data_IF_612062812021
#
_entry.id   IF_612062812021
#
_cell.length_a   1.000
_cell.length_b   1.000
_cell.length_c   1.000
_cell.angle_alpha   90.00
_cell.angle_beta   90.00
_cell.angle_gamma   90.00
#
_symmetry.space_group_name_H-M   'P 1'
#
loop_
_entity.id
_entity.type
_entity.pdbx_description
1 polymer ?
#
# COMPACT_ATOMS: atom_id res chain seq x y z
N UNK A 1 -15.27 33.16 -35.96
CA UNK A 1 -15.04 31.54 -35.38
C UNK A 1 -16.78 31.60 -35.32
N UNK A 2 -17.39 30.84 -36.36
CA UNK A 2 -18.76 30.12 -35.93
C UNK A 2 -19.33 29.47 -34.59
N UNK A 3 -20.33 29.68 -34.31
CA UNK A 3 -20.49 29.12 -32.81
C UNK A 3 -21.21 27.70 -33.02
N UNK A 4 -20.15 26.95 -31.98
CA UNK A 4 -20.14 25.41 -31.86
C UNK A 4 -21.81 25.45 -31.75
N UNK A 5 -22.24 23.94 -32.97
CA UNK A 5 -23.38 23.76 -32.89
C UNK A 5 -24.34 23.38 -31.67
N UNK A 6 -25.16 23.37 -31.24
CA UNK A 6 -26.05 22.90 -29.77
C UNK A 6 -25.86 21.89 -29.77
N UNK A 7 -25.55 20.77 -31.00
CA UNK A 7 -25.55 19.48 -30.43
C UNK A 7 -24.29 18.99 -30.66
N UNK A 8 -23.51 18.97 -30.94
CA UNK A 8 -22.15 18.83 -30.22
C UNK A 8 -21.87 19.29 -29.14
N UNK A 9 -22.22 20.35 -28.64
CA UNK A 9 -22.10 20.70 -27.47
C UNK A 9 -22.74 19.64 -26.15
N UNK A 10 -24.08 19.26 -26.36
CA UNK A 10 -24.81 18.44 -25.55
C UNK A 10 -24.18 17.01 -25.76
N UNK A 11 -23.60 16.18 -26.95
CA UNK A 11 -22.97 15.01 -27.54
C UNK A 11 -21.42 15.56 -26.79
N UNK A 12 -20.82 16.34 -26.23
CA UNK A 12 -19.48 16.59 -25.90
C UNK A 12 -19.69 16.30 -24.13
N UNK A 13 -21.15 17.34 -23.87
CA UNK A 13 -21.52 17.21 -22.33
C UNK A 13 -21.66 15.51 -21.52
N UNK A 14 -22.60 15.45 -22.58
CA UNK A 14 -23.16 14.36 -22.61
C UNK A 14 -21.70 12.60 -21.96
N UNK A 15 -21.21 12.70 -23.70
CA UNK A 15 -19.80 12.26 -23.22
C UNK A 15 -18.86 12.36 -22.13
N UNK A 16 -18.57 13.13 -21.60
CA UNK A 16 -17.91 13.46 -20.87
C UNK A 16 -17.87 13.30 -19.42
N UNK A 17 -19.76 13.52 -19.04
CA UNK A 17 -20.24 13.15 -17.60
C UNK A 17 -20.81 11.43 -17.56
N UNK A 18 -20.80 10.93 -19.03
CA UNK A 18 -20.77 9.18 -18.72
C UNK A 18 -18.99 9.00 -18.52
N UNK A 19 -18.12 9.71 -18.83
CA UNK A 19 -16.61 9.60 -18.91
C UNK A 19 -16.42 9.79 -16.87
N UNK A 20 -16.57 10.46 -16.67
CA UNK A 20 -16.66 11.14 -15.08
C UNK A 20 -17.15 10.19 -14.32
N UNK A 21 -18.55 10.24 -14.99
CA UNK A 21 -18.90 8.51 -13.79
C UNK A 21 -18.36 7.21 -13.71
N UNK A 22 -17.85 7.00 -14.57
CA UNK A 22 -17.27 6.30 -15.02
C UNK A 22 -15.69 5.81 -14.25
N UNK A 23 -14.96 7.17 -14.11
CA UNK A 23 -13.63 7.25 -13.37
C UNK A 23 -13.71 7.55 -11.89
N UNK A 24 -15.17 7.82 -11.69
CA UNK A 24 -15.63 7.59 -10.21
C UNK A 24 -16.09 6.96 -9.46
N UNK A 25 -16.72 5.65 -10.43
CA UNK A 25 -16.85 4.29 -10.00
C UNK A 25 -15.87 3.91 -10.19
N UNK A 26 -14.96 3.79 -10.43
CA UNK A 26 -13.27 2.78 -10.96
C UNK A 26 -13.07 3.43 -9.57
N UNK A 27 -12.53 4.67 -9.31
CA UNK A 27 -11.68 4.92 -8.28
C UNK A 27 -12.25 4.40 -7.00
N UNK A 28 -13.67 4.63 -6.59
CA UNK A 28 -14.55 3.81 -5.92
C UNK A 28 -14.25 2.47 -5.69
N UNK A 29 -14.59 1.65 -6.94
CA UNK A 29 -14.25 0.36 -6.67
C UNK A 29 -12.65 -0.29 -6.30
N UNK A 30 -11.84 0.80 -6.36
CA UNK A 30 -10.38 0.35 -6.17
C UNK A 30 -10.10 0.40 -4.69
N UNK A 31 -10.91 1.71 -4.39
CA UNK A 31 -11.15 1.37 -2.95
C UNK A 31 -11.48 0.53 -1.70
N UNK A 32 -12.49 0.04 -2.47
CA UNK A 32 -13.48 -0.77 -1.95
C UNK A 32 -13.05 -1.84 -1.42
N UNK A 33 -12.37 -2.37 -3.02
CA UNK A 33 -12.05 -3.26 -3.44
C UNK A 33 -10.69 -4.22 -2.49
N UNK A 34 -10.29 -3.03 -1.79
CA UNK A 34 -8.87 -3.01 -1.30
C UNK A 34 -7.63 -3.26 -2.21
N UNK A 35 -7.81 -3.42 -3.49
CA UNK A 35 -6.65 -3.53 -4.04
C UNK A 35 -5.59 -2.30 -3.99
N UNK A 36 -6.07 -0.70 -4.00
CA UNK A 36 -5.19 0.25 -3.47
C UNK A 36 -3.95 -0.49 -2.37
N UNK A 37 -5.01 -1.17 -1.34
CA UNK A 37 -4.17 -1.38 0.18
C UNK A 37 -2.66 -2.88 0.01
N UNK A 38 -3.50 -3.40 -1.21
CA UNK A 38 -2.01 -4.45 -1.55
C UNK A 38 -1.24 -4.04 -2.26
N UNK A 39 -1.41 -2.34 -2.93
CA UNK A 39 -0.18 -1.86 -2.90
C UNK A 39 0.89 -1.75 -2.09
N UNK A 40 0.73 -1.49 -1.22
CA UNK A 40 0.81 -1.26 0.25
C UNK A 40 2.03 -2.97 0.42
N UNK A 41 3.07 -3.17 0.45
CA UNK A 41 3.81 -4.83 0.95
C UNK A 41 4.61 -4.12 1.95
N UNK A 42 4.83 -5.14 2.82
CA UNK A 42 5.73 -4.73 3.86
C UNK A 42 6.98 -5.70 3.11
N UNK A 43 8.36 -4.80 3.24
CA UNK A 43 9.18 -5.99 2.76
C UNK A 43 9.96 -6.04 4.06
N UNK A 44 10.72 -7.59 3.78
CA UNK A 44 11.55 -8.00 4.87
C UNK A 44 12.83 -6.57 5.11
N UNK A 45 13.60 -6.26 6.43
CA UNK A 45 14.48 -5.56 6.96
C UNK A 45 16.05 -5.87 6.80
N UNK A 46 15.92 -7.27 6.90
CA UNK A 46 17.13 -8.76 6.94
C UNK A 46 16.73 -9.66 6.71
N UNK A 47 17.91 -10.21 6.43
CA UNK A 47 17.68 -11.49 6.06
C UNK A 47 17.31 -12.26 7.16
N UNK A 48 16.56 -13.68 7.35
CA UNK A 48 15.90 -14.52 7.54
C UNK A 48 14.58 -14.77 7.16
N UNK A 49 13.67 -15.20 8.56
CA UNK A 49 12.53 -15.91 8.49
C UNK A 49 11.04 -14.48 8.37
N UNK A 50 10.58 -14.75 7.15
CA UNK A 50 9.15 -14.27 7.98
C UNK A 50 8.25 -14.59 8.71
N UNK A 51 7.99 -14.18 9.81
CA UNK A 51 7.25 -14.42 10.83
C UNK A 51 5.55 -13.68 11.04
N UNK A 52 4.93 -14.41 11.42
CA UNK A 52 3.35 -13.66 12.13
C UNK A 52 3.75 -13.59 13.61
N UNK A 53 4.57 -12.52 14.56
CA UNK A 53 4.45 -12.96 15.82
C UNK A 53 3.84 -12.40 17.01
N UNK A 54 2.12 -12.00 16.29
CA UNK A 54 0.92 -12.24 16.70
C UNK A 54 0.75 -13.90 17.99
N UNK A 55 1.09 -14.99 16.38
CA UNK A 55 0.58 -16.07 16.96
C UNK A 55 1.91 -16.75 17.81
N UNK A 56 3.17 -16.05 18.13
CA UNK A 56 3.64 -16.43 19.41
C UNK A 56 3.99 -15.62 20.48
N UNK A 57 3.41 -14.66 20.80
CA UNK A 57 3.55 -13.45 21.87
C UNK A 57 3.11 -14.29 22.82
N UNK A 58 2.92 -14.95 23.12
CA UNK A 58 2.52 -15.36 24.64
C UNK A 58 3.67 -17.09 24.96
N UNK A 59 4.65 -17.35 23.79
CA UNK A 59 5.67 -18.42 24.05
C UNK A 59 6.63 -17.94 25.43
N UNK A 60 7.00 -18.75 26.20
CA UNK A 60 8.34 -18.81 26.94
C UNK A 60 9.11 -19.34 26.91
N UNK A 61 10.12 -19.50 27.88
CA UNK A 61 10.91 -20.94 27.93
C UNK A 61 10.81 -22.50 28.70
N UNK A 62 9.51 -22.12 29.41
CA UNK A 62 9.09 -23.65 29.72
C UNK A 62 8.06 -24.12 29.29
N UNK A 63 7.49 -23.31 28.38
CA UNK A 63 6.43 -23.17 26.79
C UNK A 63 6.85 -22.81 25.57
N UNK A 64 7.68 -23.23 24.74
CA UNK A 64 8.44 -22.39 23.87
C UNK A 64 7.13 -22.75 22.59
N UNK A 65 7.06 -21.63 21.56
CA UNK A 65 6.37 -21.66 20.24
C UNK A 65 7.82 -22.61 18.64
N UNK A 66 6.96 -23.44 18.83
CA UNK A 66 7.98 -23.97 17.54
C UNK A 66 7.06 -23.58 15.86
N UNK A 67 7.91 -22.77 14.90
CA UNK A 67 7.12 -22.12 13.85
C UNK A 67 8.00 -23.35 12.67
N UNK A 68 7.04 -23.86 12.15
CA UNK A 68 7.51 -24.92 11.19
C UNK A 68 7.68 -23.94 9.75
N UNK A 69 9.39 -23.99 9.12
CA UNK A 69 9.91 -23.35 8.08
C UNK A 69 9.07 -24.28 6.68
N UNK A 70 8.72 -23.57 6.00
CA UNK A 70 8.48 -23.99 4.84
C UNK A 70 8.40 -22.43 3.45
N UNK A 71 7.72 -22.95 2.79
CA UNK A 71 7.04 -21.84 1.63
C UNK A 71 5.42 -21.50 1.69
N UNK A 72 5.28 -20.32 2.12
CA UNK A 72 4.00 -19.89 2.36
C UNK A 72 3.49 -18.57 1.71
N UNK A 73 2.36 -18.59 1.09
CA UNK A 73 2.00 -17.65 0.50
C UNK A 73 1.44 -16.65 1.40
N UNK A 74 1.22 -17.27 2.40
CA UNK A 74 0.23 -16.57 3.69
C UNK A 74 0.68 -17.08 5.06
N UNK A 75 1.42 -16.57 6.17
CA UNK A 75 1.35 -17.54 7.29
C UNK A 75 0.15 -17.49 8.47
N UNK A 76 0.19 -18.30 8.27
CA UNK A 76 -1.54 -18.55 9.21
C UNK A 76 -1.15 -19.78 10.15
N UNK A 77 -0.77 -19.29 11.48
CA UNK A 77 -0.25 -19.89 12.86
C UNK A 77 1.45 -19.55 12.74
N UNK A 78 1.75 -21.32 13.55
CA UNK A 78 3.10 -20.87 13.76
C UNK A 78 4.21 -21.49 12.73
N UNK A 79 4.48 -20.62 11.67
CA UNK A 79 4.61 -20.58 10.63
C UNK A 79 6.23 -19.73 10.31
N UNK A 80 7.28 -19.97 9.29
CA UNK A 80 8.32 -18.61 9.15
C UNK A 80 8.65 -19.52 7.37
N UNK A 81 8.44 -18.03 7.05
CA UNK A 81 9.04 -18.54 5.24
C UNK A 81 10.91 -17.91 5.47
N UNK A 82 11.53 -18.71 4.83
CA UNK A 82 12.74 -17.84 4.16
C UNK A 82 12.54 -16.86 3.65
N UNK A 83 13.46 -15.56 3.86
CA UNK A 83 13.26 -14.18 3.05
C UNK A 83 14.79 -14.05 3.10
N UNK A 84 15.04 -12.36 2.02
CA UNK A 84 16.41 -12.16 2.03
C UNK A 84 15.49 -10.66 2.06
N UNK A 85 16.85 -9.65 2.89
CA UNK A 85 16.51 -7.99 3.15
C UNK A 85 15.79 -7.94 1.81
N UNK A 86 14.75 -6.73 1.73
CA UNK A 86 14.19 -5.96 0.47
C UNK A 86 12.97 -7.04 -0.01
N UNK A 87 12.71 -8.57 0.25
CA UNK A 87 12.02 -9.53 -0.27
C UNK A 87 10.56 -8.91 0.26
N UNK A 88 9.24 -8.90 -0.65
CA UNK A 88 8.32 -9.09 -0.21
C UNK A 88 8.01 -10.27 1.15
N UNK A 89 6.90 -9.64 2.02
CA UNK A 89 6.82 -10.37 3.39
C UNK A 89 5.35 -11.05 2.95
N UNK A 90 5.12 -12.47 2.91
CA UNK A 90 3.99 -12.71 2.79
C UNK A 90 3.27 -12.61 3.82
N UNK A 91 1.59 -12.62 3.24
CA UNK A 91 0.65 -12.15 3.56
C UNK A 91 0.22 -12.72 4.95
N UNK A 92 0.12 -11.68 5.94
CA UNK A 92 0.12 -12.02 7.62
C UNK A 92 1.02 -11.58 8.38
N UNK A 93 2.28 -11.68 7.43
CA UNK A 93 3.80 -11.37 8.14
C UNK A 93 3.71 -10.59 8.86
N UNK A 94 4.28 -10.09 9.80
CA UNK A 94 4.17 -8.87 10.41
C UNK A 94 5.76 -8.28 11.22
N UNK A 95 6.49 -9.54 10.80
CA UNK A 95 7.93 -9.38 11.55
C UNK A 95 8.93 -10.48 11.00
N UNK A 96 10.11 -10.25 10.94
CA UNK A 96 11.41 -11.31 10.44
C UNK A 96 12.24 -11.48 11.65
N UNK A 97 12.43 -12.58 12.13
CA UNK A 97 13.03 -13.37 12.86
C UNK A 97 14.81 -13.53 11.99
N UNK A 98 15.34 -12.33 12.24
CA UNK A 98 16.74 -11.89 11.68
C UNK A 98 18.01 -13.56 11.54
N UNK A 99 18.98 -13.68 10.95
CA UNK A 99 19.87 -14.69 10.66
C UNK A 99 20.71 -14.16 12.10
N UNK A 100 21.12 -13.11 12.54
CA UNK A 100 21.81 -12.47 13.25
C UNK A 100 20.79 -13.37 14.82
N UNK A 101 19.91 -13.03 15.10
CA UNK A 101 18.83 -13.27 16.44
C UNK A 101 19.02 -14.66 16.43
N UNK A 102 19.03 -15.51 15.39
CA UNK A 102 19.11 -17.26 15.09
C UNK A 102 20.69 -17.11 15.73
N UNK A 103 21.98 -16.94 15.20
CA UNK A 103 22.80 -17.03 16.08
C UNK A 103 23.33 -16.69 17.01
N UNK A 104 22.57 -15.70 17.54
CA UNK A 104 23.06 -15.20 19.21
C UNK A 104 22.05 -16.27 19.77
N UNK A 105 21.09 -17.01 19.17
CA UNK A 105 20.73 -18.22 20.59
C UNK A 105 20.21 -18.19 21.40
N UNK A 106 19.74 -16.51 22.14
CA UNK A 106 19.20 -16.30 23.04
C UNK A 106 17.71 -15.98 23.49
N UNK A 107 16.76 -16.36 22.07
CA UNK A 107 15.81 -16.01 21.90
C UNK A 107 14.67 -16.87 21.02
N UNK A 108 15.97 -16.94 20.35
CA UNK A 108 15.44 -18.18 19.22
C UNK A 108 16.28 -18.96 18.62
N UNK A 109 15.98 -20.29 18.73
CA UNK A 109 16.72 -21.22 17.69
C UNK A 109 16.36 -21.92 16.86
N UNK A 110 17.32 -22.13 15.86
CA UNK A 110 16.97 -23.22 14.77
C UNK A 110 16.99 -24.82 15.37
N UNK A 111 16.23 -25.55 15.05
CA UNK A 111 16.35 -26.73 15.46
C UNK A 111 15.71 -27.89 14.11
N UNK A 112 16.79 -28.14 13.48
CA UNK A 112 16.58 -28.61 12.25
C UNK A 112 15.66 -28.23 11.47
N UNK A 113 13.86 -28.15 10.63
CA UNK A 113 13.09 -27.49 10.07
C UNK A 113 12.27 -26.56 10.89
N UNK A 114 12.29 -26.27 12.17
CA UNK A 114 11.96 -25.58 12.99
C UNK A 114 11.95 -24.54 13.67
N UNK A 115 11.74 -23.28 13.83
CA UNK A 115 12.08 -22.27 14.71
C UNK A 115 11.86 -22.23 15.89
N UNK A 116 12.28 -22.66 16.88
CA UNK A 116 11.95 -22.26 18.24
C UNK A 116 12.12 -20.85 18.61
N UNK A 117 10.98 -20.60 19.36
CA UNK A 117 11.08 -19.20 19.73
C UNK A 117 10.67 -19.55 21.62
N UNK A 118 11.83 -18.82 22.24
CA UNK A 118 11.10 -19.13 23.64
C UNK A 118 11.04 -17.44 24.49
N UNK A 119 11.59 -16.83 23.52
CA UNK A 119 11.12 -15.12 23.80
C UNK A 119 11.25 -13.95 23.48
N UNK A 120 9.82 -14.10 22.86
CA UNK A 120 8.78 -13.59 21.92
C UNK A 120 9.12 -12.06 21.47
N UNK A 121 9.24 -11.49 22.58
CA UNK A 121 9.54 -9.99 23.00
C UNK A 121 10.60 -9.46 23.84
N UNK A 122 11.82 -8.55 23.64
CA UNK A 122 12.45 -7.99 24.80
C UNK A 122 12.02 -6.22 25.14
N UNK A 123 12.42 -5.78 25.88
CA UNK A 123 12.54 -4.43 26.38
C UNK A 123 13.87 -3.63 25.61
N UNK A 124 13.83 -2.78 24.94
CA UNK A 124 15.31 -2.27 24.51
C UNK A 124 15.25 -0.91 24.53
N UNK A 125 16.34 -0.30 24.93
CA UNK A 125 15.83 1.27 25.22
C UNK A 125 17.12 1.54 24.25
N UNK A 126 16.35 2.87 23.34
CA UNK A 126 17.21 3.96 22.42
C UNK A 126 17.05 5.02 22.23
N UNK A 127 17.86 6.04 22.85
CA UNK A 127 17.78 7.91 22.50
C UNK A 127 16.94 7.63 23.76
N UNK A 128 16.96 7.47 24.70
CA UNK A 128 16.40 7.33 26.31
C UNK A 128 14.77 6.44 26.02
N UNK A 129 14.22 6.12 25.27
CA UNK A 129 12.58 5.78 24.95
C UNK A 129 12.77 4.02 24.99
N UNK A 130 12.47 3.89 25.74
CA UNK A 130 12.13 2.16 25.99
C UNK A 130 10.61 1.75 25.40
N UNK A 131 11.35 0.59 24.37
CA UNK A 131 10.31 -0.11 23.91
C UNK A 131 10.26 -1.47 23.71
N UNK A 132 8.84 -1.98 23.58
CA UNK A 132 8.44 -3.45 23.41
C UNK A 132 9.26 -3.96 22.05
N UNK A 133 10.30 -4.29 22.03
CA UNK A 133 11.16 -4.90 20.67
C UNK A 133 10.48 -6.53 20.46
N UNK A 134 9.86 -6.56 19.58
CA UNK A 134 9.21 -7.68 18.89
C UNK A 134 9.63 -7.86 17.56
N UNK A 135 9.88 -9.07 17.18
CA UNK A 135 10.09 -9.20 15.54
C UNK A 135 9.43 -8.39 14.31
N UNK A 136 8.63 -7.45 14.99
CA UNK A 136 7.94 -6.46 14.36
C UNK A 136 9.04 -5.47 13.03
N UNK A 137 10.09 -6.09 12.91
CA UNK A 137 11.10 -4.89 11.80
C UNK A 137 10.58 -5.08 10.16
N UNK A 138 9.14 -4.28 10.02
CA UNK A 138 8.92 -4.04 8.65
C UNK A 138 8.90 -2.52 8.09
N UNK A 139 10.06 -2.61 6.61
CA UNK A 139 9.75 -1.81 5.98
C UNK A 139 8.19 -1.57 5.17
N UNK A 140 7.33 -0.55 5.49
CA UNK A 140 6.32 -0.20 4.28
C UNK A 140 6.81 0.41 3.00
N UNK A 141 6.67 -0.62 2.21
CA UNK A 141 7.14 -0.15 0.75
C UNK A 141 5.94 -0.23 0.27
N UNK A 142 5.79 1.54 -0.29
CA UNK A 142 5.18 2.06 -1.29
C UNK A 142 4.96 1.24 -2.90
N UNK A 143 4.27 0.93 -3.51
CA UNK A 143 4.21 0.36 -5.29
C UNK A 143 5.01 1.57 -5.87
N UNK A 144 5.67 1.51 -6.73
CA UNK A 144 6.67 2.43 -7.48
C UNK A 144 5.82 3.10 -8.09
N UNK A 145 4.80 2.83 -8.70
CA UNK A 145 3.65 3.39 -9.82
C UNK A 145 1.94 3.72 -8.92
N UNK A 146 2.41 3.84 -7.10
CA UNK A 146 0.95 4.17 -6.90
C UNK A 146 0.91 5.87 -6.82
N UNK A 147 2.61 6.54 -6.67
CA UNK A 147 2.49 7.84 -6.81
C UNK A 147 2.18 8.29 -8.34
N UNK A 148 2.57 7.80 -9.24
CA UNK A 148 1.93 7.75 -11.13
C UNK A 148 0.92 7.75 -11.04
N UNK A 149 -0.18 6.50 -10.75
CA UNK A 149 -1.17 6.51 -10.54
C UNK A 149 -2.24 7.40 -9.99
N UNK A 150 -1.84 7.59 -8.79
CA UNK A 150 -2.38 9.33 -7.81
C UNK A 150 -2.61 10.28 -8.68
N UNK A 151 -1.27 10.63 -9.39
CA UNK A 151 -1.60 11.31 -10.54
C UNK A 151 -2.10 11.75 -11.82
N UNK A 152 -2.23 9.88 -11.90
CA UNK A 152 -2.96 9.97 -13.48
C UNK A 152 -4.39 10.05 -13.51
N UNK A 153 -4.88 9.72 -12.30
CA UNK A 153 -6.12 9.59 -11.72
C UNK A 153 -6.09 11.13 -11.22
N UNK A 154 -6.12 12.18 -10.80
CA UNK A 154 -6.13 13.44 -10.58
C UNK A 154 -6.37 14.25 -12.00
N UNK A 155 -5.31 13.83 -12.41
CA UNK A 155 -5.09 14.33 -14.13
C UNK A 155 -6.78 14.06 -15.05
N UNK A 156 -6.85 12.91 -14.83
CA UNK A 156 -8.12 12.27 -15.34
C UNK A 156 -9.31 12.90 -15.19
N UNK A 157 -9.57 12.74 -14.13
CA UNK A 157 -10.93 13.29 -13.09
C UNK A 157 -10.57 15.01 -13.62
N UNK A 158 -9.91 15.28 -13.54
CA UNK A 158 -9.38 17.11 -13.59
C UNK A 158 -9.65 17.35 -15.72
N UNK A 159 -9.42 16.85 -16.45
CA UNK A 159 -9.92 16.59 -17.83
C UNK A 159 -11.44 16.46 -17.63
N UNK A 160 -11.68 15.12 -17.58
CA UNK A 160 -12.83 14.68 -18.01
C UNK A 160 -14.37 15.82 -16.89
N UNK A 161 -13.58 16.41 -16.12
CA UNK A 161 -14.93 16.93 -14.87
C UNK A 161 -14.78 18.49 -15.96
N UNK A 162 -13.51 19.31 -16.92
CA UNK A 162 -13.52 19.85 -16.79
C UNK A 162 -13.87 20.04 -18.44
N UNK A 163 -13.65 19.04 -19.40
CA UNK A 163 -14.52 19.16 -20.89
C UNK A 163 -16.25 18.76 -20.40
N UNK A 164 -16.35 18.36 -19.55
CA UNK A 164 -18.07 18.39 -19.05
C UNK A 164 -18.09 19.65 -18.75
N UNK A 165 -17.46 20.33 -17.87
CA UNK A 165 -18.06 21.61 -17.70
C UNK A 165 -18.37 22.35 -19.09
N UNK A 166 -17.17 22.81 -19.52
CA UNK A 166 -16.90 23.39 -21.23
C UNK A 166 -18.22 22.84 -22.03
N UNK A 167 -18.43 21.67 -22.21
CA UNK A 167 -19.80 21.08 -23.02
C UNK A 167 -21.18 21.79 -22.09
N UNK A 168 -20.80 22.15 -20.84
CA UNK A 168 -22.32 22.40 -19.86
C UNK A 168 -22.61 23.94 -20.15
N UNK A 169 -21.47 24.47 -20.08
CA UNK A 169 -21.42 25.90 -20.37
C UNK A 169 -21.77 26.50 -21.62
N UNK A 170 -21.24 25.22 -23.00
CA UNK A 170 -21.56 25.74 -24.26
C UNK A 170 -23.06 25.43 -24.53
N UNK A 171 -23.80 24.56 -23.91
CA UNK A 171 -25.57 24.19 -24.11
C UNK A 171 -26.24 25.35 -23.17
N UNK A 172 -25.43 26.24 -22.21
CA UNK A 172 -26.01 26.84 -21.49
C UNK A 172 -25.72 28.61 -22.49
N UNK A 173 -25.08 28.30 -23.38
CA UNK A 173 -24.71 29.96 -23.85
C UNK A 173 -23.97 30.32 -23.56
N UNK A 174 -23.13 30.28 -22.19
CA UNK A 174 -21.95 30.92 -21.15
C UNK A 174 -20.63 31.11 -22.35
N UNK A 175 -20.28 31.53 -22.48
CA UNK A 175 -19.15 31.32 -23.08
C UNK A 175 -18.01 32.10 -21.99
N UNK A 176 -17.33 31.63 -21.55
CA UNK A 176 -15.91 32.03 -20.61
C UNK A 176 -15.29 33.28 -21.29
N UNK A 177 -15.34 34.58 -20.84
CA UNK A 177 -14.07 35.10 -22.34
C UNK A 177 -13.13 35.35 -21.76
N UNK A 178 -12.03 34.75 -22.60
CA UNK A 178 -10.56 35.02 -22.22
C UNK A 178 -10.64 36.38 -21.30
N UNK A 179 -10.06 36.02 -20.15
CA UNK A 179 -9.11 36.68 -19.49
C UNK A 179 -7.81 37.60 -20.08
N UNK A 180 -8.86 39.08 -20.84
CA UNK A 180 -7.49 39.48 -21.80
C UNK A 180 -6.38 39.85 -20.26
N UNK A 181 -5.20 39.34 -20.63
CA UNK A 181 -3.82 39.67 -20.38
C UNK A 181 -3.58 40.97 -20.76
N UNK A 182 -3.67 41.98 -19.83
CA UNK A 182 -3.30 43.80 -20.31
C UNK A 182 -1.97 43.20 -19.90
N UNK A 183 -0.98 43.31 -21.17
CA UNK A 183 0.45 43.69 -21.77
C UNK A 183 0.62 45.02 -21.39
N UNK A 184 0.49 45.61 -20.28
CA UNK A 184 0.86 46.88 -19.98
C UNK A 184 2.20 47.61 -20.73
N UNK A 185 1.47 48.18 -21.62
CA UNK A 185 2.62 49.01 -22.77
C UNK A 185 2.58 51.03 -22.05
#
# INVERSE_FOLDING_TARGET
MSAPSKTRSAIKFVFWTATSIGVFFLVANLHTSGSLARWYYYSAGDDGYAVNADTFKDATAENPAMLQIGSFAKLDGLEAAPVKKGDRLPELANGVISEEELEKAKRVSLEGNLIKVTVPWQIKESKGFKYKDTFKHKGIVTYPWGAVYNVMIVIGLGVTLGYMAEGLTDILGIKLEKIRHFEGH
#
